data_IF_829100476856
#
_entry.id   IF_829100476856
#
_cell.length_a   1.000
_cell.length_b   1.000
_cell.length_c   1.000
_cell.angle_alpha   90.00
_cell.angle_beta   90.00
_cell.angle_gamma   90.00
#
_symmetry.space_group_name_H-M   'P 1'
#
loop_
_entity.id
_entity.type
_entity.pdbx_description
1 polymer ?
#
# COMPACT_ATOMS: atom_id res chain seq x y z
N UNK A 1 -32.07 16.71 -23.03
CA UNK A 1 -32.24 18.54 -22.58
C UNK A 1 -32.38 19.07 -20.93
N UNK A 2 -31.08 19.14 -20.15
CA UNK A 2 -31.62 19.74 -18.58
C UNK A 2 -32.20 20.85 -17.99
N UNK A 3 -33.58 20.44 -18.01
CA UNK A 3 -34.04 21.58 -17.82
C UNK A 3 -33.71 22.18 -16.25
N UNK A 4 -33.25 23.13 -15.99
CA UNK A 4 -32.96 23.99 -14.79
C UNK A 4 -33.94 24.87 -14.85
N UNK A 5 -34.61 24.59 -13.29
CA UNK A 5 -35.41 25.10 -12.78
C UNK A 5 -35.05 26.27 -11.87
N UNK A 6 -35.56 28.00 -11.93
CA UNK A 6 -35.01 28.59 -11.11
C UNK A 6 -35.79 28.22 -9.31
N UNK A 7 -35.17 28.44 -8.48
CA UNK A 7 -35.56 28.31 -6.96
C UNK A 7 -34.58 29.40 -6.81
N UNK A 8 -35.75 30.20 -5.58
CA UNK A 8 -35.54 31.22 -4.78
C UNK A 8 -34.71 30.59 -3.09
N UNK A 9 -33.91 30.33 -3.16
CA UNK A 9 -33.35 30.15 -1.45
C UNK A 9 -32.98 31.03 -0.80
N UNK A 10 -33.36 30.96 0.25
CA UNK A 10 -32.48 32.24 1.48
C UNK A 10 -31.22 31.63 2.09
N UNK A 11 -30.06 32.03 1.65
CA UNK A 11 -29.11 31.36 2.41
C UNK A 11 -28.37 32.07 3.29
N UNK A 12 -27.66 31.47 4.70
CA UNK A 12 -26.86 32.29 5.59
C UNK A 12 -25.75 32.43 5.02
N UNK A 13 -25.39 34.17 5.34
CA UNK A 13 -24.21 34.69 4.64
C UNK A 13 -22.78 33.87 4.85
N UNK A 14 -22.65 33.00 5.59
CA UNK A 14 -21.37 32.25 5.64
C UNK A 14 -21.63 31.17 4.69
N UNK A 15 -22.53 30.73 4.81
CA UNK A 15 -23.16 29.71 3.64
C UNK A 15 -22.66 30.47 1.70
N UNK A 16 -23.21 31.08 1.86
CA UNK A 16 -22.87 32.36 0.57
C UNK A 16 -21.65 32.74 0.53
N UNK A 17 -20.63 33.17 1.52
CA UNK A 17 -19.23 33.11 1.01
C UNK A 17 -18.62 31.92 0.95
N UNK A 18 -19.06 30.93 1.45
CA UNK A 18 -18.51 29.81 1.38
C UNK A 18 -19.00 29.06 -0.41
N UNK A 19 -19.70 29.57 -0.88
CA UNK A 19 -19.84 29.26 -2.33
C UNK A 19 -19.59 30.38 -3.50
N UNK A 20 -19.33 31.54 -2.95
CA UNK A 20 -18.77 32.64 -3.37
C UNK A 20 -17.07 32.60 -4.02
N UNK A 21 -16.51 31.66 -2.93
CA UNK A 21 -15.01 31.35 -2.19
C UNK A 21 -14.99 30.15 -3.30
N UNK A 22 -16.02 29.31 -3.49
CA UNK A 22 -15.76 27.44 -3.94
C UNK A 22 -15.79 28.37 -5.57
N UNK A 23 -16.88 29.40 -6.36
CA UNK A 23 -17.01 29.82 -7.57
C UNK A 23 -15.39 30.32 -7.67
N UNK A 24 -15.04 31.14 -7.27
CA UNK A 24 -13.70 31.75 -7.48
C UNK A 24 -12.62 30.97 -7.41
N UNK A 25 -12.32 29.54 -6.69
CA UNK A 25 -11.70 28.65 -7.07
C UNK A 25 -12.02 27.99 -8.17
N UNK A 26 -12.98 27.53 -8.73
CA UNK A 26 -13.32 26.69 -9.98
C UNK A 26 -13.69 27.79 -10.88
N UNK A 27 -13.25 28.97 -10.95
CA UNK A 27 -13.73 29.34 -12.19
C UNK A 27 -15.28 29.44 -12.74
N UNK A 28 -16.33 29.07 -11.38
CA UNK A 28 -17.57 28.66 -11.93
C UNK A 28 -18.35 30.00 -11.55
N UNK A 29 -19.73 30.12 -12.02
CA UNK A 29 -20.41 31.10 -11.26
C UNK A 29 -20.99 30.73 -10.25
N UNK A 30 -21.55 31.32 -8.84
CA UNK A 30 -21.95 30.82 -7.51
C UNK A 30 -23.59 30.16 -7.96
N UNK A 31 -24.10 30.33 -8.86
CA UNK A 31 -25.14 29.58 -8.67
C UNK A 31 -24.60 27.75 -9.36
N UNK A 32 -23.94 27.98 -10.48
CA UNK A 32 -23.31 26.12 -11.10
C UNK A 32 -22.38 25.95 -10.14
N UNK A 33 -22.08 26.29 -8.96
CA UNK A 33 -20.76 25.72 -7.92
C UNK A 33 -21.88 25.44 -7.09
N UNK A 34 -23.22 26.28 -6.57
CA UNK A 34 -24.42 25.35 -5.48
C UNK A 34 -24.80 24.52 -6.05
N UNK A 35 -24.73 24.36 -7.21
CA UNK A 35 -25.26 23.34 -8.32
C UNK A 35 -24.67 21.86 -7.76
N UNK A 36 -23.53 22.14 -8.11
CA UNK A 36 -22.65 21.17 -8.25
C UNK A 36 -22.19 20.17 -6.79
N UNK A 37 -22.12 21.10 -5.56
CA UNK A 37 -21.97 20.93 -4.53
C UNK A 37 -23.76 20.37 -4.20
N UNK A 38 -24.61 21.01 -4.37
CA UNK A 38 -25.80 20.30 -3.84
C UNK A 38 -25.53 18.69 -4.24
N UNK A 39 -25.04 18.58 -5.99
CA UNK A 39 -25.07 17.48 -6.49
C UNK A 39 -24.20 16.30 -5.84
N UNK A 40 -23.20 16.86 -5.23
CA UNK A 40 -22.83 15.99 -4.50
C UNK A 40 -22.95 15.11 -3.00
N UNK A 41 -23.83 16.16 -2.44
CA UNK A 41 -24.53 15.92 -1.54
C UNK A 41 -25.47 15.04 -1.50
N UNK A 42 -25.58 15.67 -2.15
CA UNK A 42 -27.76 14.91 -2.75
C UNK A 42 -27.41 13.59 -3.50
N UNK A 43 -26.99 13.86 -4.31
CA UNK A 43 -26.98 12.79 -5.46
C UNK A 43 -25.86 11.71 -5.46
N UNK A 44 -24.45 11.89 -5.58
CA UNK A 44 -23.22 11.36 -5.79
C UNK A 44 -22.90 11.01 -4.11
N UNK A 45 -23.97 10.56 -3.20
CA UNK A 45 -23.80 9.41 -2.11
C UNK A 45 -22.46 10.83 -0.92
N UNK A 46 -22.52 12.07 -1.21
CA UNK A 46 -21.87 12.29 0.19
C UNK A 46 -20.77 11.82 0.39
N UNK A 47 -19.73 12.40 1.43
CA UNK A 47 -18.51 12.18 1.65
C UNK A 47 -18.29 10.73 2.43
N UNK A 48 -19.55 10.18 2.41
CA UNK A 48 -19.82 8.86 3.00
C UNK A 48 -19.69 7.58 2.25
N UNK A 49 -19.72 7.96 0.76
CA UNK A 49 -19.40 7.02 0.06
C UNK A 49 -17.82 6.93 -0.57
N UNK A 50 -17.14 8.36 0.05
CA UNK A 50 -15.83 8.21 -0.45
C UNK A 50 -15.14 7.89 0.69
N UNK A 51 -15.47 7.91 2.28
CA UNK A 51 -14.82 7.23 3.07
C UNK A 51 -15.21 6.15 3.66
N UNK A 52 -16.49 5.31 2.56
CA UNK A 52 -16.73 3.52 2.85
C UNK A 52 -15.46 3.31 1.64
N UNK A 53 -15.56 3.76 0.47
CA UNK A 53 -14.79 3.25 -0.76
C UNK A 53 -12.70 3.48 0.28
N UNK A 54 -12.64 4.52 1.08
CA UNK A 54 -11.22 4.86 1.13
C UNK A 54 -11.18 3.47 3.08
N UNK A 55 -12.26 3.13 3.03
CA UNK A 55 -12.20 2.32 4.50
C UNK A 55 -12.34 0.52 3.85
N UNK A 56 -12.69 0.50 2.93
CA UNK A 56 -12.64 -0.87 2.19
C UNK A 56 -11.45 -0.71 1.50
N UNK A 57 -10.71 0.27 0.94
CA UNK A 57 -9.19 0.36 0.68
C UNK A 57 -8.31 -0.05 1.61
N UNK A 58 -8.38 0.27 2.47
CA UNK A 58 -7.51 0.38 3.99
C UNK A 58 -7.28 -1.50 4.43
N UNK A 59 -8.77 -2.04 4.71
CA UNK A 59 -8.73 -3.35 5.26
C UNK A 59 -8.33 -4.40 3.98
N UNK A 60 -7.98 -3.88 2.40
CA UNK A 60 -7.67 -4.19 1.63
C UNK A 60 -6.13 -4.58 1.75
N UNK A 61 -5.42 -3.43 2.43
CA UNK A 61 -4.25 -3.38 2.40
C UNK A 61 -3.53 -4.00 3.74
N UNK A 62 -4.56 -3.89 5.07
CA UNK A 62 -4.45 -4.55 6.08
C UNK A 62 -4.07 -6.14 5.29
N UNK A 63 -5.12 -6.13 4.96
CA UNK A 63 -4.95 -7.99 4.15
C UNK A 63 -3.89 -8.00 3.72
N UNK A 64 -3.56 -7.51 2.74
CA UNK A 64 -2.05 -7.50 2.09
C UNK A 64 -0.86 -7.58 3.26
N UNK A 65 -0.94 -6.74 3.73
CA UNK A 65 0.25 -6.64 5.28
C UNK A 65 0.43 -7.37 5.75
N UNK A 66 -0.89 -8.17 6.56
CA UNK A 66 -0.42 -9.30 7.19
C UNK A 66 -0.85 -10.86 6.55
N UNK A 67 -1.20 -10.76 5.05
CA UNK A 67 -0.44 -11.84 4.17
C UNK A 67 1.23 -11.60 4.27
N UNK A 68 1.51 -10.26 3.67
CA UNK A 68 3.30 -10.22 3.69
C UNK A 68 4.20 -10.94 5.13
N UNK A 69 3.59 -10.26 6.20
CA UNK A 69 4.10 -10.94 7.66
C UNK A 69 3.93 -12.06 8.08
N UNK A 70 2.73 -13.12 7.19
CA UNK A 70 3.33 -14.43 7.54
C UNK A 70 4.08 -15.00 6.12
N UNK A 71 4.16 -14.35 4.84
CA UNK A 71 5.39 -15.01 4.25
C UNK A 71 6.68 -14.73 4.57
N UNK A 72 6.79 -13.54 5.10
CA UNK A 72 8.42 -12.93 6.03
C UNK A 72 8.19 -14.24 7.25
N UNK A 73 7.16 -14.37 7.95
CA UNK A 73 7.60 -15.52 8.99
C UNK A 73 8.72 -16.71 8.34
N UNK A 74 7.45 -17.22 7.38
CA UNK A 74 7.72 -18.67 6.50
C UNK A 74 9.24 -18.56 5.84
N UNK A 75 9.44 -17.65 5.21
CA UNK A 75 10.85 -17.01 5.22
C UNK A 75 11.95 -17.28 5.92
N UNK A 76 11.99 -16.47 7.27
CA UNK A 76 12.27 -16.59 7.97
C UNK A 76 12.95 -18.23 8.89
N UNK A 77 11.28 -18.81 8.92
CA UNK A 77 11.70 -20.38 9.08
C UNK A 77 12.53 -20.93 8.86
N UNK A 78 12.59 -20.90 7.21
CA UNK A 78 13.55 -21.77 6.03
C UNK A 78 14.96 -21.57 6.22
N UNK A 79 14.98 -20.21 6.37
CA UNK A 79 16.35 -19.67 6.65
C UNK A 79 17.03 -20.16 7.99
N UNK A 80 16.51 -20.31 8.90
CA UNK A 80 16.94 -21.03 10.33
C UNK A 80 16.63 -22.30 10.14
N UNK A 81 15.70 -23.28 9.68
CA UNK A 81 16.45 -24.42 9.32
C UNK A 81 17.31 -24.30 8.65
N UNK A 82 17.45 -24.05 7.02
CA UNK A 82 19.02 -24.07 6.58
C UNK A 82 20.20 -24.00 7.51
N UNK A 83 20.41 -22.62 7.78
CA UNK A 83 21.66 -22.25 8.55
C UNK A 83 21.79 -23.69 9.82
N UNK A 84 20.91 -24.42 10.56
CA UNK A 84 20.31 -25.44 11.87
C UNK A 84 20.79 -26.53 10.84
N UNK A 85 20.49 -27.04 9.10
CA UNK A 85 20.91 -28.13 8.52
C UNK A 85 22.18 -27.56 8.04
N UNK A 86 22.32 -26.59 7.56
CA UNK A 86 24.37 -26.36 7.94
C UNK A 86 25.06 -26.39 8.79
N UNK A 87 24.83 -26.17 9.92
CA UNK A 87 25.65 -26.49 10.90
C UNK A 87 25.59 -28.10 11.27
N UNK A 88 24.72 -29.17 11.24
CA UNK A 88 24.31 -30.10 11.74
C UNK A 88 25.13 -31.16 10.32
N UNK A 89 25.02 -30.81 9.31
CA UNK A 89 26.06 -31.27 8.25
C UNK A 89 27.17 -30.70 7.43
N UNK A 90 27.61 -30.14 7.68
CA UNK A 90 28.97 -29.26 7.94
C UNK A 90 29.73 -30.08 9.09
N UNK A 91 30.32 -31.22 8.29
CA UNK A 91 30.65 -32.10 8.99
C UNK A 91 31.92 -31.01 10.08
N UNK A 92 32.67 -31.76 11.16
CA UNK A 92 33.53 -31.05 11.77
C UNK A 92 34.82 -30.51 10.33
N UNK A 93 35.14 -29.54 11.15
CA UNK A 93 36.37 -28.70 10.27
C UNK A 93 37.15 -29.49 11.52
N UNK A 94 37.47 -31.17 11.11
CA UNK A 94 38.55 -31.40 11.13
C UNK A 94 39.60 -29.80 11.01
N UNK A 95 41.06 -29.40 11.95
CA UNK A 95 41.95 -28.83 11.75
C UNK A 95 42.94 -29.86 9.93
N UNK A 96 41.83 -29.68 9.35
CA UNK A 96 42.79 -29.86 8.27
C UNK A 96 43.35 -28.64 7.63
N UNK A 97 44.93 -28.67 7.96
CA UNK A 97 45.45 -27.23 7.00
C UNK A 97 45.48 -27.39 5.78
N UNK A 98 44.16 -28.04 5.40
CA UNK A 98 43.98 -28.09 4.17
C UNK A 98 42.97 -27.14 3.50
N UNK A 99 43.79 -26.15 2.72
CA UNK A 99 43.11 -24.95 2.62
C UNK A 99 41.79 -24.80 0.97
N UNK A 100 41.34 -26.64 0.72
CA UNK A 100 40.50 -26.69 -0.26
C UNK A 100 39.55 -26.83 0.96
N UNK A 101 38.89 -27.22 1.82
CA UNK A 101 37.74 -27.55 2.87
C UNK A 101 37.47 -26.27 3.41
N UNK A 102 38.44 -24.65 3.33
CA UNK A 102 37.72 -24.07 3.88
C UNK A 102 37.08 -23.06 2.77
N UNK A 103 37.74 -23.12 1.14
CA UNK A 103 37.27 -23.15 -0.07
C UNK A 103 36.12 -23.67 -0.19
N UNK A 104 36.01 -24.73 -0.04
CA UNK A 104 34.74 -25.54 -0.20
C UNK A 104 33.26 -24.95 0.72
N UNK A 105 33.61 -24.55 1.92
CA UNK A 105 32.72 -23.47 2.63
C UNK A 105 31.93 -22.45 2.17
N UNK A 106 33.58 -21.90 1.57
CA UNK A 106 33.55 -20.24 1.33
C UNK A 106 32.88 -20.12 -0.18
N UNK A 107 32.87 -21.29 -1.12
CA UNK A 107 32.68 -21.37 -2.53
C UNK A 107 30.46 -21.64 -2.14
N UNK A 108 30.55 -22.61 -1.78
CA UNK A 108 29.02 -23.01 -1.32
C UNK A 108 28.38 -21.90 -0.31
N UNK A 109 28.88 -21.22 0.82
CA UNK A 109 28.24 -20.00 0.81
C UNK A 109 28.03 -18.80 -0.02
N UNK A 110 28.90 -18.83 -1.30
CA UNK A 110 28.72 -17.60 -2.19
C UNK A 110 27.77 -17.79 -3.33
N UNK A 111 28.08 -19.39 -3.85
CA UNK A 111 26.38 -19.86 -4.82
C UNK A 111 25.40 -19.95 -3.83
N UNK A 112 25.20 -19.86 -2.05
CA UNK A 112 23.48 -19.11 -1.99
C UNK A 112 23.56 -17.85 -1.92
N UNK A 113 24.67 -17.05 -1.79
CA UNK A 113 24.04 -15.63 -1.94
C UNK A 113 23.82 -15.37 -3.43
N UNK A 114 24.90 -15.95 -4.27
CA UNK A 114 23.75 -15.68 -5.74
C UNK A 114 22.99 -16.08 -6.07
N UNK A 115 22.13 -17.15 -5.93
CA UNK A 115 21.23 -17.94 -5.68
C UNK A 115 19.93 -17.38 -4.90
N UNK A 116 20.21 -16.55 -3.80
CA UNK A 116 19.17 -15.55 -3.02
C UNK A 116 19.27 -14.22 -3.68
N UNK A 117 20.67 -13.76 -4.42
CA UNK A 117 20.30 -12.78 -5.28
C UNK A 117 19.46 -12.52 -6.45
N UNK A 118 19.69 -13.62 -7.09
CA UNK A 118 18.31 -14.16 -8.36
C UNK A 118 17.12 -14.02 -8.13
N UNK A 119 16.67 -14.79 -6.77
CA UNK A 119 15.15 -14.50 -6.43
C UNK A 119 14.82 -13.50 -6.12
N UNK A 120 15.98 -12.32 -5.48
CA UNK A 120 15.60 -10.96 -4.76
C UNK A 120 15.05 -10.04 -5.55
N UNK A 121 15.77 -10.11 -7.04
CA UNK A 121 15.55 -9.26 -8.49
C UNK A 121 14.77 -9.46 -9.07
N UNK A 122 13.72 -10.66 -9.08
CA UNK A 122 12.64 -11.14 -9.96
C UNK A 122 11.22 -10.40 -9.52
#
# INVERSE_FOLDING_TARGET
MRTRRQVTLHLDPDILAALDAEARRRGLNTSRAANDVLRRVLLDGGDAAIADQVRTRLDRLDKRDAHRARELALVKEALLLFVRLWIEYAGPLEESDDPDAEADVEARYQGFLEMLAGQIGG
#
